data_IF_303363501350
#
_entry.id   IF_303363501350
#
_cell.length_a   1.000
_cell.length_b   1.000
_cell.length_c   1.000
_cell.angle_alpha   90.00
_cell.angle_beta   90.00
_cell.angle_gamma   90.00
#
_symmetry.space_group_name_H-M   'P 1'
#
loop_
_entity.id
_entity.type
_entity.pdbx_description
1 polymer ?
#
# COMPACT_ATOMS: atom_id res chain seq x y z
N UNK A 1 15.43 1.52 -27.41
CA UNK A 1 15.97 2.24 -26.48
C UNK A 1 15.97 3.41 -26.28
N UNK A 2 15.07 4.35 -27.31
CA UNK A 2 15.01 5.22 -27.31
C UNK A 2 13.76 6.00 -26.51
N UNK A 3 12.83 4.86 -26.90
CA UNK A 3 11.77 4.75 -25.82
C UNK A 3 11.30 4.82 -24.98
N UNK A 4 12.21 3.77 -24.29
CA UNK A 4 12.64 3.41 -22.59
C UNK A 4 12.87 4.39 -21.97
N UNK A 5 13.86 5.23 -22.74
CA UNK A 5 14.54 6.62 -22.18
C UNK A 5 13.40 7.94 -21.85
N UNK A 6 12.70 7.74 -23.03
CA UNK A 6 11.30 8.76 -22.48
C UNK A 6 10.07 8.50 -21.40
N UNK A 7 9.94 7.30 -21.50
CA UNK A 7 9.15 6.43 -20.37
C UNK A 7 9.67 6.71 -19.27
N UNK A 8 11.29 6.15 -18.51
CA UNK A 8 11.85 6.33 -17.20
C UNK A 8 11.36 7.86 -17.13
N UNK A 9 12.12 9.13 -17.92
CA UNK A 9 12.08 10.22 -17.72
C UNK A 9 11.04 10.93 -17.19
N UNK A 10 9.58 10.42 -17.57
CA UNK A 10 8.59 10.48 -17.56
C UNK A 10 7.83 10.58 -16.09
N UNK A 11 8.23 8.89 -16.23
CA UNK A 11 7.55 8.09 -14.88
C UNK A 11 8.71 9.07 -13.45
N UNK A 12 9.72 9.52 -13.65
CA UNK A 12 10.84 9.86 -13.06
C UNK A 12 10.28 11.20 -12.03
N UNK A 13 9.93 12.14 -13.53
CA UNK A 13 9.15 13.23 -13.21
C UNK A 13 7.74 13.15 -12.55
N UNK A 14 7.03 11.89 -12.79
CA UNK A 14 5.59 11.58 -11.63
C UNK A 14 6.23 11.45 -10.42
N UNK A 15 7.29 10.90 -10.19
CA UNK A 15 7.57 10.66 -8.86
C UNK A 15 7.99 11.70 -8.02
N UNK A 16 8.57 12.75 -9.07
CA UNK A 16 8.90 14.12 -8.27
C UNK A 16 7.52 15.22 -8.12
N UNK A 17 6.89 14.88 -9.00
CA UNK A 17 5.43 15.83 -9.20
C UNK A 17 4.48 15.76 -8.50
N UNK A 18 4.35 14.12 -8.72
CA UNK A 18 3.18 13.95 -8.56
C UNK A 18 2.06 14.12 -9.71
N UNK A 19 0.73 13.15 -9.39
CA UNK A 19 -0.45 13.59 -10.14
C UNK A 19 -1.07 14.64 -9.97
N UNK A 20 -1.58 15.44 -10.76
CA UNK A 20 -2.43 16.30 -10.92
C UNK A 20 -3.74 15.94 -10.67
N UNK A 21 -4.41 16.36 -10.10
CA UNK A 21 -6.36 15.83 -9.49
C UNK A 21 -6.95 17.08 -10.74
N UNK A 22 -8.27 16.72 -11.43
CA UNK A 22 -8.43 15.08 -11.58
C UNK A 22 -6.90 14.53 -13.00
N UNK A 23 -7.27 13.00 -12.23
CA UNK A 23 -5.89 12.44 -13.29
C UNK A 23 -6.42 12.42 -14.90
N UNK A 24 -4.97 13.11 -15.72
CA UNK A 24 -5.07 12.42 -16.36
C UNK A 24 -5.06 11.10 -17.39
N UNK A 25 -5.23 10.73 -18.11
CA UNK A 25 -5.07 9.04 -18.68
C UNK A 25 -3.68 9.30 -18.91
N UNK A 26 -3.05 9.96 -19.36
CA UNK A 26 -1.73 10.02 -20.06
C UNK A 26 -0.46 9.63 -19.20
N UNK A 27 -1.15 10.38 -17.59
CA UNK A 27 0.09 10.51 -16.38
C UNK A 27 -0.21 8.99 -15.61
N UNK A 28 -1.45 8.72 -15.92
CA UNK A 28 -1.58 7.00 -15.40
C UNK A 28 -0.98 6.18 -16.29
N UNK A 29 -0.96 6.06 -17.44
CA UNK A 29 -0.63 5.29 -18.49
C UNK A 29 1.37 5.53 -18.01
N UNK A 30 1.84 6.35 -18.06
CA UNK A 30 3.26 6.65 -17.88
C UNK A 30 3.33 6.16 -16.20
N UNK A 31 2.53 6.47 -15.37
CA UNK A 31 3.25 5.97 -14.20
C UNK A 31 3.24 4.56 -14.18
N UNK A 32 2.08 4.00 -14.96
CA UNK A 32 2.07 2.40 -14.98
C UNK A 32 3.22 1.71 -15.26
N UNK A 33 3.58 2.42 -16.59
CA UNK A 33 4.89 2.08 -17.47
C UNK A 33 6.21 2.08 -16.75
N UNK A 34 6.10 3.27 -16.09
CA UNK A 34 7.27 3.56 -15.18
C UNK A 34 7.28 2.51 -14.20
N UNK A 35 6.41 1.99 -13.29
CA UNK A 35 6.76 1.66 -12.29
C UNK A 35 6.55 -0.05 -12.87
N UNK A 36 5.93 -0.53 -13.46
CA UNK A 36 6.37 -1.90 -14.82
C UNK A 36 7.85 -2.15 -14.60
N UNK A 37 8.59 -1.27 -15.74
CA UNK A 37 9.64 -1.05 -15.87
C UNK A 37 10.39 -1.27 -14.77
N UNK A 38 10.54 -0.71 -13.58
CA UNK A 38 11.26 -0.48 -12.37
C UNK A 38 11.25 -1.84 -12.03
N UNK A 39 10.18 -2.26 -11.61
CA UNK A 39 9.17 -3.79 -11.16
C UNK A 39 10.57 -4.63 -12.11
N UNK A 40 10.21 -4.74 -13.22
CA UNK A 40 10.73 -5.68 -14.50
C UNK A 40 12.80 -5.57 -14.11
N UNK A 41 13.27 -4.62 -13.57
CA UNK A 41 14.48 -4.45 -13.95
C UNK A 41 15.19 -4.71 -12.56
N UNK A 42 14.12 -4.56 -11.91
CA UNK A 42 14.74 -4.56 -10.71
C UNK A 42 15.43 -5.72 -9.81
N UNK A 43 16.31 -6.35 -9.34
CA UNK A 43 16.75 -7.49 -8.96
C UNK A 43 15.54 -8.00 -8.01
N UNK A 44 15.63 -10.03 -8.90
CA UNK A 44 14.32 -10.28 -8.01
C UNK A 44 13.93 -10.13 -6.33
N UNK A 45 15.29 -10.10 -5.98
CA UNK A 45 15.13 -10.19 -4.37
C UNK A 45 14.61 -8.51 -4.19
N UNK A 46 14.77 -7.60 -4.21
CA UNK A 46 14.56 -6.42 -4.32
C UNK A 46 13.22 -6.11 -5.40
N UNK A 47 12.57 -6.61 -5.81
CA UNK A 47 11.45 -6.15 -6.95
C UNK A 47 9.88 -5.85 -5.54
N UNK A 48 9.86 -6.54 -4.82
CA UNK A 48 8.59 -6.28 -4.24
C UNK A 48 8.89 -4.93 -3.41
N UNK A 49 9.74 -5.15 -2.59
CA UNK A 49 10.08 -3.76 -2.07
C UNK A 49 10.15 -2.62 -2.98
N UNK A 50 11.04 -2.57 -3.80
CA UNK A 50 11.49 -1.31 -4.83
C UNK A 50 9.63 -0.63 -5.12
N UNK A 51 8.75 -1.87 -5.58
CA UNK A 51 7.14 -1.47 -6.10
C UNK A 51 6.65 -0.37 -5.31
N UNK A 52 6.72 -1.19 -4.04
CA UNK A 52 6.00 -0.41 -3.02
C UNK A 52 6.56 0.53 -2.63
N UNK A 53 7.91 1.29 -2.31
CA UNK A 53 8.87 2.21 -2.28
C UNK A 53 8.34 3.18 -3.48
N UNK A 54 8.38 2.78 -4.59
CA UNK A 54 8.16 3.78 -5.78
C UNK A 54 6.44 4.29 -5.90
N UNK A 55 4.98 2.93 -5.36
CA UNK A 55 4.21 3.56 -4.93
C UNK A 55 4.26 4.47 -4.28
N UNK A 56 4.41 4.34 -2.66
CA UNK A 56 4.24 5.25 -1.96
C UNK A 56 4.95 6.57 -1.91
N UNK A 57 5.87 6.74 -2.72
CA UNK A 57 6.78 8.25 -3.31
C UNK A 57 5.82 8.58 -4.42
N UNK A 58 4.95 7.98 -5.13
CA UNK A 58 3.95 8.75 -6.41
C UNK A 58 2.68 8.77 -5.41
N UNK A 59 2.88 8.51 -4.48
CA UNK A 59 1.30 8.98 -3.69
C UNK A 59 1.81 9.89 -2.83
N UNK A 60 2.59 10.37 -2.71
CA UNK A 60 3.26 11.39 -1.33
C UNK A 60 3.53 12.54 -2.20
N UNK A 61 4.03 12.49 -4.10
CA UNK A 61 4.21 13.32 -4.49
C UNK A 61 2.84 13.98 -5.11
N UNK A 62 2.18 12.93 -5.11
CA UNK A 62 1.04 13.30 -5.73
C UNK A 62 -0.08 14.18 -4.81
N UNK A 63 -0.22 13.81 -3.12
CA UNK A 63 -0.22 14.92 -2.61
C UNK A 63 -0.04 16.17 -2.24
N UNK A 64 1.26 15.83 -1.92
CA UNK A 64 2.12 17.36 -2.25
C UNK A 64 1.52 18.45 -3.58
N UNK A 65 1.77 17.81 -4.88
CA UNK A 65 1.26 18.29 -5.46
C UNK A 65 -0.34 19.10 -5.47
N UNK A 66 -1.32 18.51 -4.82
CA UNK A 66 -2.48 19.46 -4.43
C UNK A 66 -2.67 20.09 -3.64
N UNK A 67 -3.04 21.19 -3.63
CA UNK A 67 -3.01 22.23 -2.77
C UNK A 67 -4.04 22.08 -1.07
N UNK A 68 -4.79 21.22 -0.98
CA UNK A 68 -5.84 21.30 -0.24
C UNK A 68 -5.59 20.44 0.75
N UNK A 69 -3.90 20.18 1.03
CA UNK A 69 -3.17 19.71 2.03
C UNK A 69 -3.42 19.94 3.76
N UNK A 70 -3.44 21.28 3.16
CA UNK A 70 -2.83 22.22 4.54
C UNK A 70 -4.58 22.48 5.59
N UNK A 71 -5.93 21.57 5.06
CA UNK A 71 -7.23 21.94 6.17
C UNK A 71 -6.87 20.34 6.79
N UNK A 72 -5.96 19.45 6.92
CA UNK A 72 -5.40 18.13 7.39
C UNK A 72 -5.72 18.43 8.81
N UNK A 73 -6.29 17.42 9.95
CA UNK A 73 -6.12 17.40 11.22
C UNK A 73 -5.43 16.21 11.07
N UNK A 74 -5.07 15.31 10.23
CA UNK A 74 -4.36 14.16 10.35
C UNK A 74 -2.62 14.69 10.45
N UNK A 75 -1.49 14.52 11.53
CA UNK A 75 -0.51 15.00 11.56
C UNK A 75 0.15 13.79 12.18
N UNK A 76 1.28 14.15 12.35
CA UNK A 76 2.20 12.69 12.81
C UNK A 76 2.06 12.83 14.90
N UNK A 77 1.82 11.63 14.98
CA UNK A 77 0.88 11.48 16.29
C UNK A 77 -0.17 11.45 16.72
N UNK A 78 -1.07 12.22 15.77
CA UNK A 78 -2.29 11.19 15.53
C UNK A 78 -2.80 9.93 15.82
N UNK A 79 -3.17 9.41 16.85
CA UNK A 79 -3.42 7.60 16.31
C UNK A 79 -4.94 7.26 16.61
N UNK A 80 -5.85 8.08 16.47
CA UNK A 80 -7.15 7.35 16.33
C UNK A 80 -7.96 6.54 15.41
N UNK A 81 -7.25 6.56 13.75
CA UNK A 81 -7.04 5.37 13.61
C UNK A 81 -6.14 4.19 12.98
N UNK A 82 -5.37 3.77 14.22
CA UNK A 82 -4.40 2.97 14.77
C UNK A 82 -5.26 1.24 15.12
N UNK A 83 -6.42 2.04 15.51
CA UNK A 83 -7.29 0.86 15.96
C UNK A 83 -8.16 0.39 14.76
N UNK A 84 -7.88 0.67 13.49
CA UNK A 84 -8.90 0.32 12.69
C UNK A 84 -7.70 -0.95 11.97
N UNK A 85 -8.96 -1.85 11.32
CA UNK A 85 -8.20 -2.64 9.92
C UNK A 85 -7.71 -1.90 8.91
N UNK A 86 -6.36 -2.32 8.84
CA UNK A 86 -5.68 -1.97 7.52
C UNK A 86 -5.44 -2.93 6.90
N UNK A 87 -5.73 -2.65 5.55
CA UNK A 87 -5.17 -3.61 4.43
C UNK A 87 -4.07 -3.08 3.92
N UNK A 88 -3.36 -4.22 3.19
CA UNK A 88 -2.01 -3.79 2.78
C UNK A 88 -1.87 -4.71 1.07
N UNK A 89 -1.10 -4.21 0.22
CA UNK A 89 -0.94 -5.38 -0.75
C UNK A 89 0.78 -5.99 -0.73
N UNK A 90 1.08 -7.39 -0.97
CA UNK A 90 1.85 -8.02 -0.59
C UNK A 90 3.40 -7.48 -0.66
N UNK A 91 3.68 -6.07 -1.82
CA UNK A 91 5.08 -5.49 -1.98
C UNK A 91 5.01 -4.70 -0.28
N UNK A 92 3.77 -3.60 -0.14
CA UNK A 92 3.66 -3.10 1.15
C UNK A 92 4.26 -3.99 1.92
N UNK A 93 3.69 -5.34 2.52
CA UNK A 93 3.98 -6.13 3.63
C UNK A 93 5.39 -6.35 3.64
N UNK A 94 6.29 -6.61 2.45
CA UNK A 94 7.31 -6.98 2.35
C UNK A 94 8.27 -5.67 2.74
N UNK A 95 7.93 -4.91 2.71
CA UNK A 95 8.87 -3.46 2.28
C UNK A 95 8.73 -3.09 4.09
N UNK A 96 7.83 -3.37 4.63
CA UNK A 96 7.50 -3.34 5.92
C UNK A 96 8.32 -4.36 7.05
N UNK A 97 8.46 -5.95 6.57
CA UNK A 97 9.10 -6.63 7.25
C UNK A 97 10.43 -6.87 6.72
N UNK A 98 11.12 -6.20 5.96
CA UNK A 98 12.28 -5.80 5.82
C UNK A 98 12.87 -4.75 6.58
N UNK A 99 12.34 -3.60 6.66
CA UNK A 99 12.46 -2.68 7.51
C UNK A 99 12.45 -3.29 9.05
N UNK A 100 11.22 -3.33 9.03
CA UNK A 100 11.66 -4.55 10.65
C UNK A 100 12.86 -5.49 11.22
N UNK A 101 13.31 -6.06 10.16
CA UNK A 101 14.45 -7.27 10.25
C UNK A 101 15.22 -6.46 10.24
N UNK A 102 15.77 -4.97 9.34
CA UNK A 102 16.94 -4.22 8.98
C UNK A 102 17.17 -3.74 10.38
N UNK A 103 16.13 -2.71 11.20
CA UNK A 103 16.36 -2.22 12.11
C UNK A 103 16.14 -2.53 13.54
N UNK A 104 15.13 -3.48 13.71
CA UNK A 104 14.79 -4.20 15.20
C UNK A 104 16.18 -5.45 15.63
N UNK A 105 16.45 -5.12 16.56
CA UNK A 105 17.14 -6.17 16.78
C UNK A 105 16.63 -7.69 16.96
N UNK A 106 17.25 -9.25 16.72
CA UNK A 106 16.74 -9.97 16.57
C UNK A 106 15.64 -10.67 17.75
N UNK A 107 15.77 -9.87 19.15
CA UNK A 107 15.18 -10.33 20.07
C UNK A 107 13.71 -9.70 20.32
N UNK A 108 13.79 -8.35 19.73
CA UNK A 108 12.70 -7.67 19.98
C UNK A 108 11.29 -8.57 18.04
N UNK A 109 11.86 -8.18 17.88
CA UNK A 109 11.47 -9.22 16.11
C UNK A 109 10.00 -9.98 17.54
N UNK A 110 10.52 -11.09 17.75
CA UNK A 110 9.21 -11.89 18.76
C UNK A 110 8.47 -11.18 19.63
N UNK A 111 8.54 -9.69 20.03
CA UNK A 111 7.61 -9.18 20.85
C UNK A 111 6.82 -7.86 20.02
N UNK A 112 7.01 -7.85 18.34
CA UNK A 112 6.30 -7.45 17.81
C UNK A 112 5.57 -8.49 16.92
N UNK A 113 5.95 -9.76 17.10
CA UNK A 113 5.04 -10.65 16.59
C UNK A 113 3.76 -10.92 17.47
N UNK A 114 4.25 -10.99 18.91
CA UNK A 114 3.56 -11.13 19.94
C UNK A 114 2.34 -9.83 19.47
N UNK A 115 1.92 -8.79 19.82
CA UNK A 115 1.48 -7.21 19.21
C UNK A 115 0.93 -7.70 18.08
N UNK A 116 1.10 -8.16 17.32
CA UNK A 116 0.64 -8.59 15.61
C UNK A 116 -0.60 -9.09 15.97
N UNK A 117 -0.19 -10.78 16.51
CA UNK A 117 -1.04 -11.44 16.91
C UNK A 117 -2.44 -11.22 17.08
N UNK A 118 -3.41 -10.73 18.17
CA UNK A 118 -4.35 -10.32 18.14
C UNK A 118 -5.20 -10.02 16.84
N UNK A 119 -4.65 -9.02 16.32
CA UNK A 119 -5.40 -8.64 15.29
C UNK A 119 -5.53 -9.73 13.52
N UNK A 120 -4.59 -10.67 13.79
CA UNK A 120 -4.60 -11.27 12.35
C UNK A 120 -6.11 -11.88 12.41
N UNK A 121 -6.84 -12.34 12.95
CA UNK A 121 -7.71 -13.06 12.47
C UNK A 121 -9.63 -11.81 12.52
N UNK A 122 -9.14 -10.84 12.71
CA UNK A 122 -10.03 -9.80 12.77
C UNK A 122 -10.56 -9.16 11.47
N UNK A 123 -12.28 -8.78 11.39
CA UNK A 123 -12.48 -8.26 10.07
C UNK A 123 -12.43 -6.99 10.59
N UNK A 124 -13.05 -5.74 9.87
CA UNK A 124 -12.93 -4.37 9.92
C UNK A 124 -13.68 -4.08 11.20
N UNK A 125 -15.27 -4.51 11.45
CA UNK A 125 -16.12 -4.29 12.15
C UNK A 125 -15.42 -4.97 13.98
N UNK A 126 -15.07 -6.05 13.73
CA UNK A 126 -14.77 -6.61 15.03
C UNK A 126 -13.16 -5.71 15.95
N UNK A 127 -12.48 -5.48 14.70
CA UNK A 127 -10.91 -4.55 14.70
C UNK A 127 -11.37 -3.48 15.75
N UNK A 128 -12.21 -2.64 15.12
CA UNK A 128 -13.30 -1.16 15.57
C UNK A 128 -13.35 -1.39 17.30
N UNK A 129 -14.24 -2.24 17.32
CA UNK A 129 -14.71 -3.13 18.40
C UNK A 129 -13.95 -3.65 19.55
N UNK A 130 -12.87 -4.09 19.28
CA UNK A 130 -12.54 -4.62 20.36
C UNK A 130 -10.98 -3.59 21.03
N UNK A 131 -10.92 -2.80 19.92
CA UNK A 131 -9.78 -1.49 20.01
C UNK A 131 -8.69 -2.35 20.43
N UNK A 132 -8.00 -3.28 19.00
CA UNK A 132 -6.94 -3.26 19.27
C UNK A 132 -5.68 -2.28 18.80
N UNK A 133 -4.91 -1.57 19.12
CA UNK A 133 -3.73 -1.34 18.63
C UNK A 133 -2.82 -2.07 17.33
N UNK A 134 -2.59 -1.13 16.75
CA UNK A 134 -1.60 -1.33 15.59
C UNK A 134 -0.39 -1.42 16.28
N UNK A 135 0.17 -2.86 16.29
CA UNK A 135 1.42 -3.25 16.67
C UNK A 135 3.01 -2.18 16.68
N UNK A 136 2.70 -1.36 15.47
CA UNK A 136 3.54 -0.22 15.39
C UNK A 136 3.07 1.27 16.18
N UNK A 137 1.79 1.18 16.65
CA UNK A 137 1.88 2.43 17.75
C UNK A 137 2.39 2.44 18.88
N UNK A 138 3.81 3.15 19.12
CA UNK A 138 4.42 3.55 20.55
C UNK A 138 4.10 4.72 20.80
N UNK A 139 3.36 4.98 22.25
CA UNK A 139 2.28 6.13 22.68
C UNK A 139 1.84 6.54 21.28
N UNK A 140 2.00 7.67 20.58
CA UNK A 140 1.09 8.63 19.80
C UNK A 140 1.56 8.19 18.39
N UNK A 141 2.90 7.54 18.25
CA UNK A 141 3.17 7.49 17.41
C UNK A 141 3.63 6.06 16.45
N UNK A 142 3.01 6.32 15.60
CA UNK A 142 3.51 5.05 14.31
C UNK A 142 5.30 5.38 13.94
N UNK A 143 5.98 3.75 14.50
CA UNK A 143 6.86 3.44 14.41
C UNK A 143 7.38 3.19 13.01
N UNK A 144 6.69 3.16 12.18
CA UNK A 144 6.99 2.54 10.57
C UNK A 144 5.92 4.14 9.73
N UNK A 145 5.96 5.43 10.50
CA UNK A 145 5.42 6.39 10.19
C UNK A 145 6.02 6.55 8.35
N UNK A 146 6.97 6.37 8.03
CA UNK A 146 7.01 6.96 6.45
C UNK A 146 7.05 5.48 5.70
N UNK A 147 6.56 4.48 6.08
CA UNK A 147 6.43 3.38 5.30
C UNK A 147 5.23 2.77 5.50
N UNK A 148 4.36 3.72 6.11
CA UNK A 148 3.07 3.45 6.55
C UNK A 148 1.86 2.66 4.49
N UNK A 149 1.40 2.04 4.54
CA UNK A 149 0.50 1.68 3.51
C UNK A 149 -0.29 2.36 3.08
N UNK A 150 -0.91 2.19 1.69
CA UNK A 150 -1.46 3.50 1.17
C UNK A 150 -3.22 3.04 1.82
N UNK A 151 -3.52 2.70 2.34
CA UNK A 151 -4.76 2.57 3.23
C UNK A 151 -4.45 2.98 4.17
N UNK A 152 -3.31 3.28 5.18
CA UNK A 152 -3.45 3.71 6.20
C UNK A 152 -3.24 5.50 5.67
N UNK A 153 -2.60 6.13 4.43
CA UNK A 153 -2.38 7.21 4.37
C UNK A 153 -3.63 7.94 3.73
N UNK A 154 -4.86 7.09 2.89
CA UNK A 154 -6.06 7.44 2.77
C UNK A 154 -7.02 7.91 3.68
N UNK A 155 -6.79 7.55 5.07
CA UNK A 155 -7.38 7.51 6.06
C UNK A 155 -7.01 8.71 6.57
N UNK A 156 -7.45 9.92 6.08
CA UNK A 156 -7.05 11.61 6.11
C UNK A 156 -8.32 12.73 6.19
N UNK A 157 -8.20 13.01 7.94
CA UNK A 157 -9.80 13.86 7.62
C UNK A 157 -10.03 15.41 7.90
N UNK A 158 -10.78 16.26 7.60
CA UNK A 158 -10.28 17.48 7.59
C UNK A 158 -10.59 18.35 9.10
N UNK A 159 -9.70 19.53 9.06
CA UNK A 159 -10.29 19.85 10.86
C UNK A 159 -11.64 19.83 11.53
N UNK A 160 -12.36 19.86 10.78
CA UNK A 160 -14.40 20.50 10.81
C UNK A 160 -14.52 19.12 11.97
N UNK A 161 -13.78 18.02 10.97
CA UNK A 161 -14.30 16.65 11.64
C UNK A 161 -13.92 15.70 12.32
N UNK A 162 -13.01 16.06 12.84
CA UNK A 162 -11.32 15.85 13.95
C UNK A 162 -12.64 14.82 15.10
N UNK A 163 -13.40 15.51 15.30
CA UNK A 163 -14.32 15.24 16.23
C UNK A 163 -14.82 13.69 16.29
N UNK A 164 -14.77 13.45 14.58
CA UNK A 164 -15.57 12.34 14.20
C UNK A 164 -14.87 10.84 14.85
N UNK A 165 -13.34 11.38 14.09
CA UNK A 165 -12.56 10.66 14.70
C UNK A 165 -12.14 10.11 16.12
N UNK A 166 -12.29 11.16 17.13
CA UNK A 166 -12.31 10.88 18.37
C UNK A 166 -13.84 10.27 18.77
N UNK A 167 -14.76 10.26 18.55
CA UNK A 167 -15.75 9.91 18.37
C UNK A 167 -15.89 8.29 17.80
N UNK A 168 -15.15 7.75 16.97
CA UNK A 168 -15.02 6.42 16.10
C UNK A 168 -14.52 5.76 17.35
N UNK A 169 -13.40 6.31 17.87
CA UNK A 169 -12.32 5.61 18.61
C UNK A 169 -13.00 5.49 20.01
N UNK A 170 -13.48 6.27 20.58
CA UNK A 170 -15.03 6.14 22.07
C UNK A 170 -16.09 4.93 21.38
N UNK A 171 -16.09 4.57 20.27
CA UNK A 171 -16.71 3.30 19.70
C UNK A 171 -18.74 4.10 19.70
N UNK A 172 -18.59 5.12 18.85
CA UNK A 172 -19.67 6.38 17.80
C UNK A 172 -19.33 5.29 16.67
N UNK A 173 -20.97 5.41 16.29
CA UNK A 173 -20.98 4.63 15.02
C UNK A 173 -20.99 5.42 13.68
N UNK A 174 -20.97 7.18 13.84
CA UNK A 174 -20.82 7.70 12.62
C UNK A 174 -19.54 7.63 12.06
N UNK A 175 -19.23 7.39 10.46
CA UNK A 175 -18.32 7.44 9.85
C UNK A 175 -17.74 8.46 9.88
N UNK A 176 -16.39 8.19 9.87
CA UNK A 176 -15.03 9.57 9.78
C UNK A 176 -15.29 9.84 8.44
N UNK A 177 -15.46 11.25 7.90
CA UNK A 177 -15.63 11.33 6.63
C UNK A 177 -14.29 11.68 6.23
N UNK A 178 -13.69 10.81 5.08
CA UNK A 178 -11.98 11.12 4.53
C UNK A 178 -11.99 12.12 3.32
N UNK A 179 -11.02 12.76 3.76
CA UNK A 179 -10.90 13.31 2.03
C UNK A 179 -11.09 12.77 1.03
N UNK A 180 -11.92 13.09 0.19
CA UNK A 180 -12.30 12.10 -1.61
C UNK A 180 -10.71 12.00 -2.19
N UNK A 181 -9.73 13.43 -1.86
CA UNK A 181 -8.36 12.94 -2.60
C UNK A 181 -7.60 12.32 -2.40
N UNK A 182 -7.43 12.20 -0.76
CA UNK A 182 -6.62 10.61 -0.72
C UNK A 182 -7.19 9.64 -1.14
N UNK A 183 -8.42 8.85 -1.02
CA UNK A 183 -8.99 8.50 -1.83
C UNK A 183 -9.01 7.97 -2.46
N UNK A 184 -9.02 9.08 -3.88
CA UNK A 184 -8.74 8.58 -4.67
C UNK A 184 -7.58 8.30 -5.59
N UNK A 185 -6.55 9.67 -4.44
CA UNK A 185 -4.67 9.16 -5.13
C UNK A 185 -4.91 7.55 -4.73
N UNK A 186 -4.97 6.98 -3.31
CA UNK A 186 -4.68 6.01 -2.93
C UNK A 186 -5.44 4.74 -3.78
N UNK A 187 -6.37 5.26 -4.25
CA UNK A 187 -7.26 4.08 -5.42
C UNK A 187 -6.39 4.44 -6.56
N UNK A 188 -6.28 5.07 -7.06
CA UNK A 188 -5.20 4.83 -8.51
C UNK A 188 -3.96 4.60 -8.38
N UNK A 189 -3.01 4.36 -7.13
CA UNK A 189 -1.78 3.95 -6.82
C UNK A 189 -2.17 2.91 -6.86
N UNK A 190 -2.71 2.35 -5.84
CA UNK A 190 -3.36 0.36 -5.65
C UNK A 190 -3.82 -0.07 -6.72
N UNK A 191 -4.63 0.67 -7.89
CA UNK A 191 -4.50 0.08 -8.75
C UNK A 191 -3.78 -0.17 -9.63
N UNK A 192 -2.79 0.82 -9.93
CA UNK A 192 -1.35 0.62 -10.52
C UNK A 192 -0.53 -0.35 -10.32
N UNK A 193 -0.40 -0.51 -8.98
CA UNK A 193 0.13 -1.53 -8.31
C UNK A 193 0.04 -2.86 -8.69
N UNK A 194 -2.00 -3.36 -8.39
CA UNK A 194 -2.22 -4.44 -8.92
C UNK A 194 -2.24 -4.87 -10.26
N UNK A 195 -2.31 -4.02 -11.14
CA UNK A 195 -1.64 -3.99 -12.79
C UNK A 195 -0.39 -4.44 -12.54
N UNK A 196 0.69 -4.08 -12.30
CA UNK A 196 2.17 -4.47 -12.31
C UNK A 196 2.10 -5.96 -11.77
N UNK A 197 1.35 -5.89 -10.90
CA UNK A 197 1.75 -7.66 -9.99
C UNK A 197 0.43 -8.41 -10.99
N UNK A 198 -0.35 -8.56 -11.51
CA UNK A 198 -1.26 -9.35 -12.10
C UNK A 198 -0.44 -9.29 -13.73
N UNK A 199 0.42 -8.28 -14.14
CA UNK A 199 0.88 -8.39 -15.63
C UNK A 199 2.30 -9.53 -15.09
N UNK A 200 2.76 -9.89 -13.67
CA UNK A 200 3.90 -10.38 -13.86
C UNK A 200 3.30 -11.94 -12.98
N UNK A 201 2.06 -11.79 -12.97
CA UNK A 201 0.88 -13.56 -12.82
C UNK A 201 1.37 -13.42 -11.27
N UNK A 202 1.57 -12.57 -10.79
CA UNK A 202 1.90 -12.24 -8.69
C UNK A 202 -0.11 -12.43 -8.39
N UNK A 203 -0.49 -12.47 -6.92
CA UNK A 203 -1.62 -12.00 -6.36
C UNK A 203 -2.02 -10.74 -6.61
N UNK A 204 -2.99 -9.92 -6.73
CA UNK A 204 -3.69 -8.57 -6.84
C UNK A 204 -4.48 -8.25 -5.39
N UNK A 205 -4.18 -9.46 -4.55
CA UNK A 205 -5.38 -9.07 -3.49
C UNK A 205 -4.56 -8.34 -2.35
N UNK A 206 -5.37 -7.63 -1.29
CA UNK A 206 -5.09 -6.70 -0.42
C UNK A 206 -4.97 -7.70 0.61
N UNK A 207 -4.46 -7.55 1.67
CA UNK A 207 -4.17 -8.35 3.03
C UNK A 207 -4.21 -7.70 4.29
N UNK A 208 -5.31 -8.32 5.74
CA UNK A 208 -4.91 -7.80 6.37
C UNK A 208 -3.50 -7.14 7.13
N UNK A 209 -3.51 -6.36 7.41
CA UNK A 209 -1.76 -5.91 7.71
C UNK A 209 -0.77 -6.84 8.51
N UNK A 210 -1.67 -7.15 9.48
CA UNK A 210 -1.14 -7.76 10.79
C UNK A 210 -0.78 -9.76 10.77
N UNK A 211 -1.80 -10.14 9.79
CA UNK A 211 -1.72 -11.34 9.47
C UNK A 211 -0.55 -11.69 8.85
N UNK A 212 -0.72 -10.47 7.42
CA UNK A 212 0.60 -10.81 6.55
C UNK A 212 1.74 -10.85 6.88
N UNK A 213 1.74 -9.58 7.64
CA UNK A 213 2.68 -9.21 8.34
C UNK A 213 3.53 -10.15 9.55
N UNK A 214 2.66 -10.55 10.40
CA UNK A 214 3.54 -12.15 10.99
C UNK A 214 4.02 -13.15 10.17
N UNK A 215 2.82 -13.49 8.77
CA UNK A 215 3.13 -14.45 8.10
C UNK A 215 4.63 -14.77 7.62
N UNK A 216 4.83 -12.71 7.44
CA UNK A 216 6.49 -12.20 6.58
C UNK A 216 7.55 -12.73 7.62
N UNK A 217 7.33 -12.07 8.70
CA UNK A 217 8.11 -12.23 10.00
C UNK A 217 8.50 -13.98 10.10
N UNK A 218 7.69 -14.93 9.95
CA UNK A 218 7.67 -15.90 10.54
C UNK A 218 8.32 -17.15 9.48
N UNK A 219 8.77 -16.01 8.04
CA UNK A 219 8.98 -17.16 7.19
C UNK A 219 9.91 -16.22 6.52
N UNK A 220 11.55 -16.32 7.01
CA UNK A 220 12.36 -15.10 6.36
C UNK A 220 12.34 -14.91 4.51
N UNK A 221 12.33 -16.40 4.20
CA UNK A 221 12.15 -16.66 2.85
C UNK A 221 10.63 -16.76 2.19
N UNK A 222 9.78 -15.83 2.74
CA UNK A 222 8.17 -15.78 2.64
C UNK A 222 8.09 -14.90 1.42
N UNK A 223 9.19 -13.86 0.98
CA UNK A 223 9.34 -12.78 0.09
C UNK A 223 9.82 -13.43 -1.62
N UNK A 224 10.92 -14.14 -1.19
CA UNK A 224 11.58 -15.22 -2.08
C UNK A 224 10.29 -16.07 -3.17
N UNK A 225 9.75 -16.53 -1.81
CA UNK A 225 8.68 -17.49 -2.49
C UNK A 225 7.74 -17.04 -2.91
N UNK A 226 7.05 -16.02 -2.61
CA UNK A 226 5.82 -15.33 -3.32
C UNK A 226 7.04 -14.67 -4.17
N UNK A 227 7.72 -14.44 -4.39
CA UNK A 227 8.38 -14.37 -5.99
C UNK A 227 8.21 -15.37 -6.66
N UNK A 228 8.72 -16.43 -6.21
CA UNK A 228 8.33 -17.56 -7.23
C UNK A 228 7.09 -18.39 -7.49
N UNK A 229 6.18 -17.27 -6.76
CA UNK A 229 4.43 -17.69 -7.76
C UNK A 229 3.56 -18.17 -6.67
N UNK A 230 4.54 -18.57 -5.02
CA UNK A 230 3.86 -18.58 -4.03
C UNK A 230 2.38 -18.19 -2.97
N UNK A 231 1.19 -18.98 -3.11
CA UNK A 231 0.80 -18.01 -2.01
C UNK A 231 1.02 -17.86 -0.52
N UNK A 232 1.61 -17.30 -0.22
CA UNK A 232 2.55 -17.31 1.31
C UNK A 232 1.04 -16.33 2.18
N UNK A 233 0.23 -16.29 1.66
CA UNK A 233 -0.62 -15.17 2.37
C UNK A 233 -1.67 -16.32 2.43
N UNK A 234 -2.03 -17.19 1.82
CA UNK A 234 -3.23 -18.17 1.59
C UNK A 234 -3.78 -18.07 3.16
N UNK A 235 -3.64 -17.93 4.03
CA UNK A 235 -4.31 -18.72 5.37
C UNK A 235 -4.57 -17.18 6.00
N UNK A 236 -4.02 -15.84 5.10
CA UNK A 236 -4.23 -14.22 5.77
C UNK A 236 -6.07 -14.10 4.89
N UNK A 237 -6.61 -13.14 5.78
CA UNK A 237 -7.91 -12.73 5.71
C UNK A 237 -7.40 -11.22 4.58
N UNK A 238 -8.24 -11.99 3.50
CA UNK A 238 -8.23 -10.52 2.53
C UNK A 238 -9.60 -10.14 2.36
N UNK A 239 -9.15 -9.00 1.66
CA UNK A 239 -10.30 -8.05 1.62
C UNK A 239 -11.51 -8.49 0.30
N UNK A 240 -12.85 -8.08 0.61
CA UNK A 240 -13.40 -8.22 -0.66
C UNK A 240 -13.17 -7.17 -1.68
N UNK A 241 -12.88 -7.48 -2.81
CA UNK A 241 -12.99 -6.89 -3.83
C UNK A 241 -13.66 -6.99 -4.71
N UNK A 242 -14.64 -5.67 -5.58
CA UNK A 242 -15.04 -5.54 -5.95
C UNK A 242 -15.31 -6.62 -7.61
N UNK A 243 -16.30 -6.96 -7.85
CA UNK A 243 -15.75 -7.98 -8.85
C UNK A 243 -15.57 -7.17 -10.34
N UNK A 244 -16.20 -5.96 -10.80
CA UNK A 244 -15.69 -5.17 -11.49
C UNK A 244 -14.39 -4.55 -11.42
N UNK A 245 -13.77 -3.97 -10.00
CA UNK A 245 -12.59 -3.63 -9.90
C UNK A 245 -11.65 -5.03 -10.70
N UNK A 246 -12.05 -6.70 -10.02
CA UNK A 246 -10.90 -7.68 -10.20
C UNK A 246 -10.84 -7.61 -11.94
N UNK A 247 -12.28 -7.04 -12.59
CA UNK A 247 -11.78 -7.39 -13.72
C UNK A 247 -11.77 -6.56 -14.54
N UNK A 248 -11.77 -5.60 -14.37
CA UNK A 248 -10.57 -4.42 -14.62
C UNK A 248 -8.90 -4.39 -14.53
N UNK A 249 -8.92 -4.97 -13.16
CA UNK A 249 -7.37 -5.08 -13.17
C UNK A 249 -6.77 -6.14 -13.82
N UNK A 250 -7.65 -7.44 -13.42
CA UNK A 250 -7.07 -8.36 -15.28
C UNK A 250 -7.17 -8.23 -16.23
N UNK A 251 -7.96 -7.26 -17.02
CA UNK A 251 -8.09 -6.83 -18.22
C UNK A 251 -6.58 -5.84 -18.61
N UNK A 252 -5.99 -4.94 -17.76
CA UNK A 252 -4.90 -3.43 -17.86
C UNK A 252 -3.73 -4.68 -17.39
N UNK A 253 -4.06 -5.72 -16.97
CA UNK A 253 -2.58 -6.66 -16.51
C UNK A 253 -2.62 -7.40 -17.53
N UNK A 254 -3.54 -8.37 -18.37
CA UNK A 254 -2.89 -8.75 -19.57
C UNK A 254 -2.39 -8.01 -20.57
N UNK A 255 -3.38 -6.99 -20.99
CA UNK A 255 -2.58 -5.70 -21.87
C UNK A 255 -1.22 -5.11 -21.72
N UNK A 256 -0.85 -5.05 -20.53
CA UNK A 256 0.45 -4.70 -20.11
C UNK A 256 1.33 -5.70 -19.79
N UNK A 257 0.94 -7.17 -20.15
CA UNK A 257 1.90 -8.43 -20.17
C UNK A 257 1.82 -8.73 -21.60
N UNK A 258 1.15 -8.24 -22.22
CA UNK A 258 1.11 -8.21 -24.15
C UNK A 258 2.30 -7.23 -24.45
N UNK A 259 2.50 -5.86 -23.84
CA UNK A 259 2.86 -5.29 -24.43
C UNK A 259 4.53 -5.33 -23.98
N UNK A 260 4.72 -6.49 -23.16
CA UNK A 260 5.82 -6.46 -22.95
C UNK A 260 6.71 -7.54 -23.83
N UNK A 261 6.03 -8.56 -24.31
CA UNK A 261 6.72 -9.34 -25.66
C UNK A 261 6.68 -8.27 -26.67
N UNK A 262 5.87 -7.60 -27.17
CA UNK A 262 6.24 -7.02 -28.55
C UNK A 262 7.06 -5.83 -28.21
N UNK A 263 7.69 -5.47 -26.83
CA UNK A 263 9.32 -4.59 -27.09
C UNK A 263 10.34 -5.58 -26.91
N UNK A 264 10.58 -7.25 -26.99
CA UNK A 264 11.58 -7.93 -26.64
C UNK A 264 11.74 -8.51 -27.88
N UNK A 265 10.87 -8.30 -28.78
CA UNK A 265 11.33 -8.72 -30.51
C UNK A 265 11.66 -7.82 -31.37
N UNK A 266 11.91 -6.38 -30.59
CA UNK A 266 11.70 -5.40 -31.80
C UNK A 266 13.54 -4.78 -31.36
#
# INVERSE_FOLDING_TARGET
>A
MKEDGRVRRRGERLLERGLRMPVEREDLVDALRYLDQRFVAAPPEDRAAQLAADALALYDATLKANPFIHELACTKGCAYCCYNYVSATAPEVFLIARHVRGLVPEGAVGGLMERLAPATTLGPHERVGRRIACAFLDGSSCSVYALRPISCRVRATVKSDFQLCVQEYEGGKEPVAQTNLHRHIGAHVTLLVQIVLGASGHATDTYELSGALLAALRAPEAESRWLGGEDVFASVLKDTVDPRHRALVGERAAALAQSRGTSADA
#
